data_IF_349955485925
#
_entry.id   IF_349955485925
#
_cell.length_a   1.000
_cell.length_b   1.000
_cell.length_c   1.000
_cell.angle_alpha   90.00
_cell.angle_beta   90.00
_cell.angle_gamma   90.00
#
_symmetry.space_group_name_H-M   'P 1'
#
loop_
_entity.id
_entity.type
_entity.pdbx_description
1 polymer ?
#
# COMPACT_ATOMS: atom_id res chain seq x y z
N UNK A 1 7.84 6.22 13.60
CA UNK A 1 6.77 5.17 13.34
C UNK A 1 7.32 4.04 12.39
N UNK A 2 7.39 2.69 12.73
CA UNK A 2 7.80 1.93 11.94
C UNK A 2 7.31 1.18 10.92
N UNK A 3 6.35 2.03 10.14
CA UNK A 3 5.83 1.68 8.98
C UNK A 3 6.53 2.19 7.02
N UNK A 4 5.82 1.67 6.21
CA UNK A 4 6.23 2.46 5.08
C UNK A 4 4.92 2.45 4.74
N UNK A 5 4.06 3.06 4.31
CA UNK A 5 3.03 3.22 3.28
C UNK A 5 3.18 3.81 1.38
N UNK A 6 2.66 2.83 1.04
CA UNK A 6 3.18 2.87 -0.70
C UNK A 6 1.86 2.63 -0.94
N UNK A 7 1.60 4.31 -2.25
CA UNK A 7 0.27 4.34 -2.56
C UNK A 7 0.89 4.02 -4.27
N UNK A 8 0.15 3.36 -5.17
CA UNK A 8 0.35 3.31 -6.59
C UNK A 8 -1.00 3.32 -7.26
N UNK A 9 -1.18 4.44 -7.73
CA UNK A 9 -2.19 4.81 -8.66
C UNK A 9 -2.74 3.70 -9.61
N UNK A 10 -3.89 2.96 -10.07
CA UNK A 10 -4.47 1.97 -11.02
C UNK A 10 -3.80 2.26 -12.12
N UNK A 11 -3.84 3.69 -12.66
CA UNK A 11 -3.50 3.88 -14.10
C UNK A 11 -2.71 5.82 -14.25
N UNK A 12 -2.45 5.97 -15.37
CA UNK A 12 -1.52 7.37 -15.58
C UNK A 12 -2.91 8.31 -15.48
N UNK A 13 -4.11 7.52 -16.40
CA UNK A 13 -5.08 8.71 -15.60
C UNK A 13 -5.64 9.11 -14.62
N UNK A 14 -6.14 7.67 -13.81
CA UNK A 14 -6.27 7.94 -12.36
C UNK A 14 -4.93 8.81 -11.84
N UNK A 15 -3.55 8.63 -12.07
CA UNK A 15 -2.79 9.33 -11.40
C UNK A 15 -2.80 10.93 -11.50
N UNK A 16 -3.53 11.36 -12.93
CA UNK A 16 -3.19 12.44 -13.12
C UNK A 16 -4.41 13.67 -12.46
N UNK A 17 -5.59 12.63 -12.26
CA UNK A 17 -6.84 13.00 -11.30
C UNK A 17 -6.16 13.51 -10.25
N UNK A 18 -5.99 12.56 -9.23
CA UNK A 18 -5.74 12.50 -8.41
C UNK A 18 -4.65 13.58 -7.75
N UNK A 19 -3.69 13.97 -8.68
CA UNK A 19 -2.80 15.02 -9.16
C UNK A 19 -3.47 16.22 -8.74
N UNK A 20 -4.66 16.53 -9.55
CA UNK A 20 -5.29 17.69 -10.15
C UNK A 20 -6.50 17.81 -8.69
N UNK A 21 -6.81 17.19 -8.08
CA UNK A 21 -7.73 16.74 -6.48
C UNK A 21 -6.48 17.54 -5.69
N UNK A 22 -4.88 17.09 -5.66
CA UNK A 22 -4.37 17.39 -4.49
C UNK A 22 -4.19 15.96 -4.17
N UNK A 23 -4.69 15.40 -4.33
CA UNK A 23 -4.46 13.95 -2.94
C UNK A 23 -3.05 13.65 -3.07
N UNK A 24 -2.40 13.57 -4.10
CA UNK A 24 -0.85 13.10 -4.20
C UNK A 24 -0.07 13.88 -3.39
N UNK A 25 -0.42 15.16 -3.44
CA UNK A 25 -0.11 16.03 -2.21
C UNK A 25 -0.31 16.04 -0.52
N UNK A 26 -1.53 15.13 -0.37
CA UNK A 26 -1.85 14.52 0.84
C UNK A 26 -0.85 13.63 1.45
N UNK A 27 -1.08 12.68 0.60
CA UNK A 27 -0.45 11.24 1.04
C UNK A 27 1.18 11.56 0.79
N UNK A 28 1.73 12.71 0.17
CA UNK A 28 3.37 12.90 0.35
C UNK A 28 3.88 13.55 1.82
N UNK A 29 2.11 14.88 2.14
CA UNK A 29 2.53 15.09 3.26
C UNK A 29 2.27 14.24 4.82
N UNK A 30 1.84 13.03 4.48
CA UNK A 30 1.17 12.15 5.43
C UNK A 30 2.68 11.30 5.77
N UNK A 31 3.68 11.41 4.42
CA UNK A 31 4.76 10.47 4.65
C UNK A 31 4.58 9.20 3.84
N UNK A 32 3.37 9.09 2.87
CA UNK A 32 3.57 7.96 2.08
C UNK A 32 4.84 8.13 0.77
N UNK A 33 4.96 7.24 0.02
CA UNK A 33 5.66 6.61 -1.09
C UNK A 33 4.76 7.08 -2.34
N UNK A 34 4.91 7.52 -2.96
CA UNK A 34 4.10 7.55 -4.07
C UNK A 34 4.41 7.37 -5.64
N UNK A 35 4.21 5.80 -6.00
CA UNK A 35 5.08 4.93 -7.19
C UNK A 35 4.24 5.82 -8.27
N UNK A 36 5.15 5.76 -9.30
CA UNK A 36 4.10 5.65 -11.08
C UNK A 36 2.96 4.64 -11.26
N UNK A 37 2.69 4.30 -11.88
CA UNK A 37 1.27 3.60 -12.27
C UNK A 37 1.73 2.27 -12.87
N UNK A 38 1.54 1.47 -11.93
CA UNK A 38 2.43 0.21 -11.99
C UNK A 38 1.49 -1.01 -11.46
N UNK A 39 2.66 -2.29 -11.54
CA UNK A 39 1.42 -3.55 -10.42
C UNK A 39 2.41 -3.26 -9.63
N UNK A 40 3.12 -2.87 -9.04
CA UNK A 40 4.20 -2.40 -7.83
C UNK A 40 4.44 -4.18 -7.56
N UNK A 41 4.80 -3.95 -6.27
CA UNK A 41 5.65 -5.53 -5.63
C UNK A 41 4.68 -6.60 -6.43
N UNK A 42 3.64 -6.70 -6.98
CA UNK A 42 2.60 -7.65 -7.85
C UNK A 42 3.51 -9.08 -7.91
N UNK A 43 4.59 -8.80 -7.92
CA UNK A 43 5.42 -10.35 -8.49
C UNK A 43 6.84 -9.98 -7.94
N UNK A 44 7.19 -9.33 -6.83
CA UNK A 44 8.04 -9.14 -6.12
C UNK A 44 8.86 -7.99 -7.02
N UNK A 45 8.28 -7.93 -8.03
CA UNK A 45 9.69 -6.91 -9.38
C UNK A 45 9.50 -5.57 -9.13
N UNK A 46 9.03 -4.87 -8.59
CA UNK A 46 8.68 -3.46 -8.30
C UNK A 46 8.57 -2.86 -7.21
N UNK A 47 9.21 -1.42 -6.63
CA UNK A 47 8.14 -0.67 -5.42
C UNK A 47 7.84 -1.40 -4.54
N UNK A 48 7.70 -1.70 -3.11
CA UNK A 48 7.68 -2.02 -1.74
C UNK A 48 8.01 -3.79 -2.26
N UNK A 49 9.10 -4.06 -2.34
CA UNK A 49 9.33 -5.87 -2.52
C UNK A 49 9.23 -5.72 -0.64
N UNK A 50 8.42 -7.46 -0.77
CA UNK A 50 8.71 -7.58 0.94
C UNK A 50 10.03 -8.34 1.25
N UNK A 51 10.55 -7.67 2.68
CA UNK A 51 11.77 -8.79 2.87
C UNK A 51 11.48 -9.98 3.77
N UNK A 52 12.53 -10.65 4.26
CA UNK A 52 11.92 -11.87 5.29
C UNK A 52 11.31 -11.47 6.35
N UNK A 53 10.20 -11.91 6.98
CA UNK A 53 9.66 -11.59 8.39
C UNK A 53 9.18 -10.13 8.14
N UNK A 54 8.88 -9.73 6.91
CA UNK A 54 8.07 -8.16 6.79
C UNK A 54 6.30 -8.51 6.30
N UNK A 55 5.50 -8.06 7.07
CA UNK A 55 4.37 -7.97 7.39
C UNK A 55 3.66 -7.01 6.57
N UNK A 56 2.80 -7.21 5.53
CA UNK A 56 1.86 -6.36 4.57
C UNK A 56 0.76 -6.76 4.58
N UNK A 57 -0.09 -5.44 4.68
CA UNK A 57 -1.23 -5.22 4.54
C UNK A 57 -1.47 -4.44 3.31
N UNK A 58 -2.65 -5.11 2.03
CA UNK A 58 -2.51 -4.66 1.15
C UNK A 58 -3.94 -5.00 0.34
N UNK A 59 -4.20 -3.39 -0.81
CA UNK A 59 -5.85 -3.27 -1.40
C UNK A 59 -5.03 -4.11 -2.72
N UNK A 60 -4.13 -5.01 -2.72
CA UNK A 60 -4.36 -6.02 -4.10
C UNK A 60 -5.37 -7.36 -3.78
N UNK A 61 -5.33 -8.44 -4.83
CA UNK A 61 -6.40 -9.15 -4.66
C UNK A 61 -5.49 -10.71 -4.72
N UNK A 62 -4.36 -10.70 -4.13
CA UNK A 62 -3.32 -11.92 -4.20
C UNK A 62 -2.79 -11.91 -3.08
N UNK A 63 -2.55 -12.67 -2.56
CA UNK A 63 -1.55 -13.05 -0.94
C UNK A 63 -0.87 -14.80 -1.24
N UNK A 64 -0.78 -15.21 -1.84
CA UNK A 64 0.09 -16.22 -2.23
C UNK A 64 1.57 -16.29 -1.60
N UNK A 65 2.07 -17.18 -1.23
CA UNK A 65 3.90 -16.93 -0.23
C UNK A 65 4.46 -16.60 -1.52
N UNK A 66 5.29 -15.78 -0.84
CA UNK A 66 6.33 -15.23 -2.42
C UNK A 66 6.06 -13.91 -2.90
N UNK A 67 4.38 -13.98 -3.11
CA UNK A 67 3.67 -13.22 -4.19
C UNK A 67 4.79 -11.90 -3.94
N UNK A 68 4.94 -10.99 -3.43
CA UNK A 68 5.20 -9.63 -2.84
C UNK A 68 7.17 -9.47 -2.42
N UNK A 69 7.32 -10.56 -2.70
CA UNK A 69 8.98 -10.70 -2.54
C UNK A 69 9.26 -12.07 -1.61
N UNK A 70 9.78 -12.08 0.03
CA UNK A 70 10.28 -13.11 0.29
C UNK A 70 8.68 -14.23 0.31
N UNK A 71 9.10 -15.54 0.45
CA UNK A 71 8.40 -16.29 0.78
C UNK A 71 8.43 -16.01 2.29
N UNK A 72 8.71 -16.09 3.25
CA UNK A 72 8.99 -15.88 4.66
C UNK A 72 8.35 -14.46 4.64
N UNK A 73 7.92 -13.65 4.07
CA UNK A 73 6.66 -12.81 3.88
C UNK A 73 5.59 -12.88 4.63
N UNK A 74 4.57 -12.26 5.13
CA UNK A 74 3.08 -12.17 5.57
C UNK A 74 1.92 -11.47 4.73
N UNK A 75 1.03 -11.76 3.98
CA UNK A 75 0.22 -10.45 3.07
C UNK A 75 -1.03 -11.11 3.72
N UNK A 76 -1.96 -10.18 4.05
CA UNK A 76 -2.63 -9.83 4.45
C UNK A 76 -3.73 -8.74 3.18
N UNK A 77 -5.11 -9.57 2.64
CA UNK A 77 -5.41 -8.54 1.92
C UNK A 77 -7.13 -7.41 2.25
N UNK A 78 -6.98 -6.26 2.16
CA UNK A 78 -7.99 -5.63 2.66
C UNK A 78 -8.58 -4.41 1.84
N UNK A 79 -9.79 -3.66 2.33
CA UNK A 79 -10.19 -2.60 1.82
C UNK A 79 -9.22 -1.61 1.52
N UNK A 80 -9.01 -0.71 1.12
CA UNK A 80 -8.54 0.60 0.40
C UNK A 80 -8.56 1.64 2.27
N UNK A 81 -10.06 1.80 2.68
CA UNK A 81 -10.27 1.80 4.10
C UNK A 81 -9.51 1.10 5.41
N UNK A 82 -9.65 -0.07 5.26
CA UNK A 82 -8.75 -0.81 6.30
C UNK A 82 -7.45 -0.64 6.39
N UNK A 83 -6.87 -0.66 4.44
CA UNK A 83 -5.34 -0.08 4.51
C UNK A 83 -4.77 1.02 5.23
N UNK A 84 -5.93 2.25 5.32
CA UNK A 84 -5.37 3.56 5.05
C UNK A 84 -5.61 3.35 6.94
N UNK A 85 -6.66 3.02 7.69
CA UNK A 85 -6.95 2.99 8.62
C UNK A 85 -5.79 1.80 9.95
N UNK A 86 -5.29 0.92 9.01
CA UNK A 86 -3.91 0.38 9.18
C UNK A 86 -2.91 1.18 9.09
N UNK A 87 -2.51 1.87 8.74
CA UNK A 87 -1.45 3.08 8.23
C UNK A 87 -1.10 3.67 9.38
N UNK A 88 -2.74 3.89 9.97
CA UNK A 88 -2.62 5.48 10.62
C UNK A 88 -2.41 4.66 12.03
N UNK A 89 -2.40 3.50 12.77
CA UNK A 89 -2.58 2.49 14.00
C UNK A 89 -0.83 2.28 13.82
N UNK A 90 -0.20 1.85 12.50
CA UNK A 90 0.72 1.05 12.73
C UNK A 90 0.85 -0.12 12.91
N UNK A 91 -0.78 -0.92 12.99
CA UNK A 91 -1.34 -2.76 12.64
C UNK A 91 -2.33 -2.50 12.05
N UNK A 92 -2.75 -3.90 11.96
CA UNK A 92 -4.14 -4.58 11.37
C UNK A 92 -5.29 -3.56 12.40
N UNK A 93 -5.88 -2.97 11.57
CA UNK A 93 -7.16 -2.04 12.17
C UNK A 93 -8.71 -2.06 11.64
N UNK A 94 -9.46 -2.11 12.54
CA UNK A 94 -10.96 -1.33 11.97
C UNK A 94 -11.52 0.12 11.56
N UNK A 95 -11.63 -0.35 9.79
CA UNK A 95 -11.69 1.29 9.54
C UNK A 95 -12.73 2.09 10.62
N UNK A 96 -14.08 1.58 11.04
CA UNK A 96 -15.10 2.20 11.84
C UNK A 96 -14.79 2.88 13.18
N UNK A 97 -13.21 2.98 13.32
CA UNK A 97 -13.10 3.72 14.46
C UNK A 97 -11.80 5.03 14.29
N UNK A 98 -11.90 4.91 12.67
CA UNK A 98 -11.40 6.37 12.00
C UNK A 98 -12.52 7.19 11.17
N UNK A 99 -13.32 6.35 10.85
CA UNK A 99 -14.83 7.18 9.38
C UNK A 99 -15.69 8.22 10.61
#
# INVERSE_FOLDING_TARGET
>A
PNIRLIIIPASNQIYKEALREGLIEIFLNAGAVVGHSTCGPCIGGHMGVLGSDEICISSSNRNFIGRMGSPNSQIYLASPATVAASAISGKISDPRGML
#
